data_IF_016070807032
#
_entry.id   IF_016070807032
#
_cell.length_a   1.000
_cell.length_b   1.000
_cell.length_c   1.000
_cell.angle_alpha   90.00
_cell.angle_beta   90.00
_cell.angle_gamma   90.00
#
_symmetry.space_group_name_H-M   'P 1'
#
loop_
_entity.id
_entity.type
_entity.pdbx_description
1 polymer ?
#
# COMPACT_ATOMS: atom_id res chain seq x y z
N UNK A 1 27.67 3.48 -59.23
CA UNK A 1 27.37 4.56 -57.66
C UNK A 1 27.03 3.35 -56.34
N UNK A 2 28.18 3.61 -55.91
CA UNK A 2 27.83 2.68 -54.13
C UNK A 2 27.75 4.01 -53.17
N UNK A 3 26.12 3.61 -53.36
CA UNK A 3 25.38 4.11 -51.80
C UNK A 3 25.82 3.45 -50.76
N UNK A 4 26.34 5.02 -49.62
CA UNK A 4 26.56 4.70 -48.15
C UNK A 4 25.28 3.87 -47.81
N UNK A 5 25.94 2.53 -47.01
CA UNK A 5 24.32 2.00 -46.18
C UNK A 5 23.25 2.92 -45.18
N UNK A 6 22.74 2.79 -45.61
CA UNK A 6 21.44 3.89 -44.88
C UNK A 6 21.66 4.09 -43.15
N UNK A 7 22.57 2.86 -42.80
CA UNK A 7 22.56 2.60 -41.26
C UNK A 7 23.79 3.58 -40.59
N UNK A 8 22.93 4.23 -39.33
CA UNK A 8 23.41 5.33 -38.64
C UNK A 8 24.96 4.62 -38.10
N UNK A 9 26.02 5.53 -38.19
CA UNK A 9 27.17 5.13 -37.56
C UNK A 9 26.87 4.90 -35.59
N UNK A 10 27.82 3.70 -35.50
CA UNK A 10 27.35 2.99 -34.29
C UNK A 10 27.59 4.05 -33.34
N UNK A 11 28.58 4.87 -33.25
CA UNK A 11 29.31 5.65 -32.52
C UNK A 11 28.56 7.16 -32.70
N UNK A 12 26.84 7.42 -33.01
CA UNK A 12 26.18 8.16 -33.14
C UNK A 12 24.68 7.48 -32.44
N UNK A 13 25.04 7.31 -31.19
CA UNK A 13 24.02 6.79 -30.65
C UNK A 13 23.21 7.71 -29.95
N UNK A 14 21.72 7.72 -30.16
CA UNK A 14 21.42 9.40 -29.21
C UNK A 14 21.06 9.25 -27.73
N UNK A 15 21.25 10.11 -26.95
CA UNK A 15 21.46 9.76 -25.30
C UNK A 15 22.25 8.94 -24.57
N UNK A 16 23.58 8.52 -25.56
CA UNK A 16 24.34 7.57 -24.97
C UNK A 16 25.69 8.76 -24.98
N UNK A 17 26.29 9.11 -24.04
CA UNK A 17 27.61 10.00 -24.42
C UNK A 17 28.73 9.31 -25.18
N UNK A 18 30.03 9.50 -25.62
CA UNK A 18 31.13 8.47 -26.20
C UNK A 18 31.83 7.32 -25.07
N UNK A 19 31.74 7.82 -23.43
CA UNK A 19 31.54 6.67 -22.81
C UNK A 19 30.80 5.27 -22.56
N UNK A 20 29.24 5.69 -23.29
CA UNK A 20 28.64 4.44 -23.25
C UNK A 20 27.99 4.64 -22.24
N UNK A 21 27.54 5.42 -21.62
CA UNK A 21 27.24 6.12 -20.33
C UNK A 21 25.28 6.71 -20.88
N UNK A 22 24.32 6.58 -19.90
CA UNK A 22 23.32 7.32 -20.24
C UNK A 22 23.12 8.76 -19.15
N UNK A 23 22.46 9.96 -19.89
CA UNK A 23 22.05 10.67 -18.23
C UNK A 23 21.34 10.33 -17.11
N UNK A 24 21.42 10.21 -15.80
CA UNK A 24 20.51 10.19 -14.70
C UNK A 24 19.41 10.38 -15.01
N UNK A 25 17.95 9.12 -15.16
CA UNK A 25 16.82 9.49 -15.76
C UNK A 25 16.45 9.32 -17.30
N UNK A 26 17.51 9.10 -17.58
CA UNK A 26 17.01 8.52 -19.64
C UNK A 26 16.86 7.60 -19.65
N UNK A 27 17.17 6.39 -18.77
CA UNK A 27 17.04 5.32 -18.83
C UNK A 27 16.61 5.01 -17.24
N UNK A 28 15.01 4.39 -17.31
CA UNK A 28 14.22 4.40 -16.26
C UNK A 28 14.72 3.44 -15.44
N UNK A 29 14.47 3.56 -13.58
CA UNK A 29 14.94 2.50 -12.81
C UNK A 29 14.98 1.51 -12.83
N UNK A 30 16.17 0.51 -12.81
CA UNK A 30 15.78 -0.86 -12.52
C UNK A 30 14.36 -1.67 -12.31
N UNK A 31 13.48 -1.82 -13.37
CA UNK A 31 12.57 -2.37 -12.72
C UNK A 31 12.54 -3.76 -11.79
N UNK A 32 13.29 -3.99 -11.25
CA UNK A 32 13.61 -4.94 -9.83
C UNK A 32 13.95 -4.62 -8.61
N UNK A 33 13.97 -3.02 -9.04
CA UNK A 33 14.12 -2.38 -7.09
C UNK A 33 13.58 -2.73 -5.94
N UNK A 34 13.96 -3.67 -5.07
CA UNK A 34 13.52 -3.90 -4.24
C UNK A 34 13.67 -3.44 -3.01
N UNK A 35 14.34 -2.19 -2.89
CA UNK A 35 14.70 -1.09 -2.11
C UNK A 35 13.34 -0.03 -2.43
N UNK A 36 13.37 -0.09 -1.00
CA UNK A 36 11.93 0.64 -0.53
C UNK A 36 12.50 1.87 0.01
N UNK A 37 11.64 3.15 -0.51
CA UNK A 37 11.86 4.80 -1.00
C UNK A 37 12.56 5.06 0.72
N UNK A 38 13.24 5.79 0.59
CA UNK A 38 14.47 6.68 1.94
C UNK A 38 13.09 7.39 3.01
N UNK A 39 11.85 7.17 2.36
CA UNK A 39 10.60 8.46 2.84
C UNK A 39 9.76 7.29 3.74
N UNK A 40 9.80 7.98 4.85
CA UNK A 40 8.82 7.12 6.35
C UNK A 40 7.05 7.29 5.95
N UNK A 41 6.69 6.01 5.75
CA UNK A 41 5.50 5.59 5.67
C UNK A 41 4.90 6.35 6.66
N UNK A 42 3.73 6.77 6.28
CA UNK A 42 2.56 7.64 7.05
C UNK A 42 1.76 6.67 7.95
N UNK A 43 2.27 6.69 9.57
CA UNK A 43 1.98 6.05 10.32
C UNK A 43 0.09 5.61 10.55
N UNK A 44 -0.14 4.63 10.85
CA UNK A 44 -1.42 4.23 10.21
C UNK A 44 -2.19 5.08 11.95
N UNK A 45 -2.53 6.26 11.28
CA UNK A 45 -3.08 6.45 13.41
C UNK A 45 -4.14 5.53 13.59
N UNK A 46 -4.31 5.70 14.67
CA UNK A 46 -5.11 4.94 15.90
C UNK A 46 -6.66 5.32 15.84
N UNK A 47 -7.61 5.20 14.71
CA UNK A 47 -8.13 5.87 13.82
C UNK A 47 -9.54 4.68 14.32
N UNK A 48 -10.01 5.60 15.34
CA UNK A 48 -11.22 5.09 16.45
C UNK A 48 -12.63 5.91 15.15
N UNK A 49 -12.74 5.24 13.63
CA UNK A 49 -13.68 6.06 12.66
C UNK A 49 -14.97 6.24 13.85
N UNK A 50 -15.48 7.22 13.44
CA UNK A 50 -17.10 7.04 13.86
C UNK A 50 -18.16 5.77 14.43
N UNK A 51 -17.98 5.12 12.90
CA UNK A 51 -18.48 3.41 12.70
C UNK A 51 -17.77 2.47 13.72
N UNK A 52 -16.55 3.02 14.05
CA UNK A 52 -16.20 1.72 14.94
C UNK A 52 -16.54 2.04 16.38
N UNK A 53 -16.88 3.01 17.12
CA UNK A 53 -17.16 3.50 18.14
C UNK A 53 -18.87 3.03 17.62
N UNK A 54 -19.68 3.65 17.33
CA UNK A 54 -20.79 2.79 17.19
C UNK A 54 -21.06 1.07 16.82
N UNK A 55 -20.14 0.61 16.07
CA UNK A 55 -20.20 -0.98 16.24
C UNK A 55 -19.76 -1.54 17.52
N UNK A 56 -19.10 -1.16 18.62
CA UNK A 56 -18.69 -1.54 19.51
C UNK A 56 -19.94 -1.29 20.80
N UNK A 57 -20.56 -0.31 20.64
CA UNK A 57 -21.91 0.28 21.25
C UNK A 57 -23.18 -0.84 21.15
N UNK A 58 -23.20 -0.96 19.94
CA UNK A 58 -24.18 -2.06 19.35
C UNK A 58 -24.00 -3.51 20.02
N UNK A 59 -22.38 -3.84 20.10
CA UNK A 59 -22.06 -5.26 20.50
C UNK A 59 -22.04 -4.91 22.30
N UNK A 60 -21.76 -3.96 22.76
CA UNK A 60 -22.33 -3.75 24.04
C UNK A 60 -23.25 -3.69 24.66
N UNK A 61 -24.38 -3.02 23.57
CA UNK A 61 -25.85 -3.22 23.88
C UNK A 61 -26.55 -4.93 23.99
N UNK A 62 -25.99 -5.88 22.87
CA UNK A 62 -26.22 -6.73 22.42
C UNK A 62 -25.66 -7.69 23.89
N UNK A 63 -24.24 -7.85 24.33
CA UNK A 63 -24.28 -8.33 25.03
C UNK A 63 -24.95 -8.26 26.66
N UNK A 64 -24.92 -7.03 26.77
CA UNK A 64 -25.53 -6.61 28.25
C UNK A 64 -27.16 -7.25 28.04
N UNK A 65 -27.98 -7.39 26.85
CA UNK A 65 -29.25 -7.81 26.69
C UNK A 65 -28.57 -9.99 27.35
N UNK A 66 -27.90 -10.11 26.65
CA UNK A 66 -27.94 -11.42 26.83
C UNK A 66 -27.70 -12.06 28.50
N UNK A 67 -26.48 -10.77 28.98
CA UNK A 67 -26.44 -10.99 30.43
C UNK A 67 -27.39 -10.78 31.45
N UNK A 68 -28.56 -9.92 31.12
CA UNK A 68 -29.74 -9.75 31.51
C UNK A 68 -30.90 -10.58 31.44
N UNK A 69 -30.97 -11.15 30.33
CA UNK A 69 -31.60 -12.45 29.90
C UNK A 69 -31.16 -13.53 30.78
N UNK A 70 -30.12 -14.37 31.12
CA UNK A 70 -29.26 -15.25 31.83
C UNK A 70 -29.31 -14.93 33.52
N UNK A 71 -29.26 -13.65 33.98
CA UNK A 71 -29.51 -13.40 35.45
C UNK A 71 -31.47 -13.46 35.59
N UNK A 72 -32.24 -12.91 34.51
CA UNK A 72 -33.49 -13.40 34.76
C UNK A 72 -34.06 -14.63 35.22
N UNK A 73 -33.77 -15.52 33.65
CA UNK A 73 -33.79 -16.85 33.96
C UNK A 73 -32.99 -17.56 35.45
N UNK A 74 -31.48 -17.45 35.47
CA UNK A 74 -31.16 -17.68 36.79
C UNK A 74 -31.92 -17.28 38.13
N UNK A 75 -32.46 -16.61 38.04
CA UNK A 75 -33.42 -15.91 39.45
C UNK A 75 -34.57 -17.07 39.65
N UNK A 76 -35.44 -16.83 38.17
CA UNK A 76 -36.19 -17.61 37.76
C UNK A 76 -36.15 -19.05 38.43
N UNK A 77 -35.10 -19.42 37.75
CA UNK A 77 -34.86 -21.21 38.20
C UNK A 77 -34.88 -21.53 39.77
N UNK A 78 -34.57 -20.86 40.18
CA UNK A 78 -34.36 -20.71 42.00
C UNK A 78 -35.23 -20.14 42.90
N UNK A 79 -35.75 -19.41 42.45
CA UNK A 79 -37.58 -19.08 43.28
C UNK A 79 -38.59 -19.74 43.38
#
# INVERSE_FOLDING_TARGET
MTALPPDPDPRDVPGVNSAGDVAPGDTPPDSAQTSATSNRDPAAGRNLTPRAVVTFVVVLLFVALFIATAIYLLVTILT
#
